data_IF_943711258897
#
_entry.id   IF_943711258897
#
_cell.length_a   1.000
_cell.length_b   1.000
_cell.length_c   1.000
_cell.angle_alpha   90.00
_cell.angle_beta   90.00
_cell.angle_gamma   90.00
#
_symmetry.space_group_name_H-M   'P 1'
#
loop_
_entity.id
_entity.type
_entity.pdbx_description
1 polymer ?
#
# COMPACT_ATOMS: atom_id res chain seq x y z
N UNK A 1 -17.67 13.19 16.94
CA UNK A 1 -17.94 14.55 18.05
C UNK A 1 -17.21 14.01 19.43
N UNK A 2 -17.18 12.64 19.31
CA UNK A 2 -16.41 11.85 20.58
C UNK A 2 -14.32 12.10 20.40
N UNK A 3 -14.34 12.45 19.44
CA UNK A 3 -12.66 12.15 19.31
C UNK A 3 -12.05 13.80 18.61
N UNK A 4 -10.87 13.84 19.60
CA UNK A 4 -9.91 14.73 19.19
C UNK A 4 -8.80 14.18 18.19
N UNK A 5 -8.74 14.94 17.10
CA UNK A 5 -8.33 14.50 15.82
C UNK A 5 -6.65 15.21 16.21
N UNK A 6 -5.72 14.37 16.60
CA UNK A 6 -4.07 15.28 16.56
C UNK A 6 -3.46 15.15 14.75
N UNK A 7 -2.75 15.60 14.32
CA UNK A 7 -2.08 15.54 13.24
C UNK A 7 -0.89 14.66 13.37
N UNK A 8 -0.79 13.21 13.41
CA UNK A 8 0.21 12.45 13.26
C UNK A 8 1.63 13.05 12.16
N UNK A 9 2.56 12.88 12.63
CA UNK A 9 3.68 12.86 11.68
C UNK A 9 4.12 11.35 11.37
N UNK A 10 5.06 11.11 10.83
CA UNK A 10 6.14 9.21 10.26
C UNK A 10 6.81 8.93 11.34
N UNK A 11 6.17 9.72 12.76
CA UNK A 11 6.83 8.68 13.77
C UNK A 11 5.74 8.12 14.63
N UNK A 12 6.11 6.95 15.69
CA UNK A 12 5.17 6.74 16.56
C UNK A 12 5.57 7.69 17.75
N UNK A 13 6.29 8.72 18.12
CA UNK A 13 6.25 9.16 19.42
C UNK A 13 5.37 9.63 19.88
N UNK A 14 4.50 10.16 19.32
CA UNK A 14 3.30 10.69 20.27
C UNK A 14 3.00 9.31 20.23
N UNK A 15 2.47 8.09 19.94
CA UNK A 15 1.66 7.18 20.72
C UNK A 15 2.65 6.36 21.96
N UNK A 16 3.95 6.38 21.52
CA UNK A 16 4.68 6.15 22.58
C UNK A 16 5.53 6.97 23.95
N UNK A 17 4.81 7.97 24.04
CA UNK A 17 4.98 9.22 24.89
C UNK A 17 3.93 9.25 25.89
N UNK A 18 2.48 8.67 25.07
CA UNK A 18 0.96 8.44 25.58
C UNK A 18 0.42 10.07 25.69
N UNK A 19 0.85 10.55 24.25
CA UNK A 19 0.38 11.84 23.45
C UNK A 19 -0.88 11.62 22.90
N UNK A 20 -1.54 10.70 22.13
CA UNK A 20 -2.18 10.05 22.01
C UNK A 20 -2.83 8.82 22.52
N UNK A 21 -4.24 8.51 22.44
CA UNK A 21 -4.26 7.27 22.98
C UNK A 21 -4.99 6.19 21.62
N UNK A 22 -4.94 6.64 20.72
CA UNK A 22 -4.68 5.79 19.27
C UNK A 22 -4.13 6.48 18.36
N UNK A 23 -3.35 5.58 16.80
CA UNK A 23 -2.25 5.95 16.32
C UNK A 23 -2.61 5.19 15.27
N UNK A 24 -3.03 6.09 14.02
CA UNK A 24 -2.31 5.31 12.68
C UNK A 24 -1.22 4.95 12.49
N UNK A 25 -1.33 3.34 11.87
CA UNK A 25 0.18 2.71 11.77
C UNK A 25 -0.08 1.53 10.87
N UNK A 26 0.50 1.83 9.41
CA UNK A 26 0.61 1.08 8.21
C UNK A 26 1.29 -0.44 9.22
N UNK A 27 0.91 -1.25 8.34
CA UNK A 27 1.33 -2.61 9.21
C UNK A 27 2.55 -3.12 8.16
N UNK A 28 3.16 -2.32 8.10
CA UNK A 28 4.65 -2.94 6.91
C UNK A 28 5.54 -1.77 7.40
N UNK A 29 5.61 -0.66 8.18
CA UNK A 29 6.11 0.26 8.49
C UNK A 29 5.52 0.72 10.13
N UNK A 30 5.04 1.39 10.58
CA UNK A 30 4.90 1.89 11.84
C UNK A 30 4.90 1.11 13.16
N UNK A 31 3.98 0.04 12.57
CA UNK A 31 3.64 -1.10 13.63
C UNK A 31 5.43 -2.10 13.76
N UNK A 32 5.58 -2.09 12.25
CA UNK A 32 7.00 -2.47 12.55
C UNK A 32 7.90 -1.82 13.28
N UNK A 33 7.79 -1.05 13.57
CA UNK A 33 8.58 0.75 14.34
C UNK A 33 8.44 0.35 16.43
N UNK A 34 7.00 -0.39 16.17
CA UNK A 34 7.18 -0.62 17.93
C UNK A 34 7.29 -1.81 17.81
N UNK A 35 7.46 -2.89 17.20
CA UNK A 35 7.78 -3.95 17.73
C UNK A 35 9.11 -4.12 17.82
N UNK A 36 9.98 -3.28 16.80
CA UNK A 36 11.25 -2.97 16.86
C UNK A 36 12.18 -2.38 18.29
N UNK A 37 10.91 -1.34 18.51
CA UNK A 37 11.21 -0.15 19.57
C UNK A 37 10.86 -1.31 20.86
N UNK A 38 10.47 -2.38 20.65
CA UNK A 38 9.80 -3.50 22.36
C UNK A 38 8.67 -3.99 22.32
N UNK A 39 7.98 -3.16 22.09
CA UNK A 39 6.11 -3.83 21.89
C UNK A 39 6.05 -5.42 22.02
N UNK A 40 5.51 -6.10 22.38
CA UNK A 40 4.44 -6.90 21.40
C UNK A 40 3.42 -6.85 20.98
N UNK A 41 3.13 -7.90 20.37
CA UNK A 41 1.87 -7.71 19.78
C UNK A 41 0.62 -8.04 20.69
N UNK A 42 0.89 -8.86 22.51
CA UNK A 42 0.09 -8.49 23.49
C UNK A 42 0.16 -7.06 24.12
N UNK A 43 0.97 -6.34 23.83
CA UNK A 43 1.41 -4.76 24.25
C UNK A 43 -0.12 -3.88 23.56
N UNK A 44 -0.47 -4.46 22.21
CA UNK A 44 -0.92 -3.35 21.04
C UNK A 44 -2.38 -3.85 21.31
N UNK A 45 -3.42 -3.15 21.04
CA UNK A 45 -5.09 -3.18 20.94
C UNK A 45 -5.01 -2.96 19.27
N UNK A 46 -4.71 -3.94 18.38
CA UNK A 46 -4.87 -3.58 17.22
C UNK A 46 -6.06 -3.58 16.33
N UNK A 47 -6.98 -2.42 15.82
CA UNK A 47 -7.89 -2.53 14.72
C UNK A 47 -7.59 -2.67 13.82
N UNK A 48 -7.96 -3.38 12.89
CA UNK A 48 -7.45 -3.89 11.55
C UNK A 48 -8.38 -4.00 10.56
N UNK A 49 -8.52 -2.72 9.67
CA UNK A 49 -10.12 -2.33 9.32
C UNK A 49 -10.06 -3.80 8.11
N UNK A 50 -9.07 -4.33 7.49
CA UNK A 50 -9.49 -5.73 6.74
C UNK A 50 -10.40 -6.65 7.63
N UNK A 51 -10.62 -6.81 9.28
CA UNK A 51 -11.31 -7.48 9.97
C UNK A 51 -12.40 -6.60 10.02
N UNK A 52 -12.53 -5.70 9.91
CA UNK A 52 -13.44 -4.49 10.02
C UNK A 52 -14.67 -4.30 8.87
N UNK A 53 -13.79 -4.68 8.17
CA UNK A 53 -14.61 -4.62 6.65
C UNK A 53 -14.67 -3.24 6.02
N UNK A 54 -13.26 -2.19 6.45
CA UNK A 54 -13.78 -1.21 5.98
C UNK A 54 -12.15 -0.82 5.53
N UNK A 55 -11.16 -1.98 5.17
CA UNK A 55 -10.44 -1.70 4.39
C UNK A 55 -10.36 -1.09 3.03
N UNK A 56 -9.48 -0.22 2.41
CA UNK A 56 -9.39 0.65 1.08
C UNK A 56 -8.23 0.43 0.72
N UNK A 57 -8.07 0.39 -0.83
CA UNK A 57 -7.37 0.01 -1.71
C UNK A 57 -6.24 1.08 -1.02
N UNK A 58 -4.86 1.52 -1.09
CA UNK A 58 -4.01 2.25 -1.47
C UNK A 58 -3.29 2.24 -2.82
N UNK A 59 -2.26 2.66 -2.71
CA UNK A 59 -1.44 2.62 -4.29
C UNK A 59 -1.85 2.31 -5.22
N UNK A 60 -1.60 3.49 -6.06
CA UNK A 60 -1.77 2.92 -7.45
C UNK A 60 -1.34 3.63 -9.05
N UNK A 61 -1.01 3.25 -9.82
CA UNK A 61 -0.48 3.98 -11.26
C UNK A 61 -1.54 5.07 -11.64
N UNK A 62 -1.19 6.16 -11.58
CA UNK A 62 -2.04 6.92 -12.57
C UNK A 62 -1.95 7.91 -13.12
N UNK A 63 -1.93 7.87 -14.33
CA UNK A 63 -2.11 8.80 -15.46
C UNK A 63 -2.86 9.61 -15.87
N UNK A 64 -2.88 10.98 -16.91
CA UNK A 64 -4.20 11.44 -17.76
C UNK A 64 -4.42 10.37 -18.93
N UNK A 65 -5.54 10.32 -18.92
CA UNK A 65 -6.22 9.52 -20.07
C UNK A 65 -5.38 9.57 -21.47
N UNK A 66 -5.72 11.12 -21.91
CA UNK A 66 -5.05 11.54 -23.22
C UNK A 66 -3.56 11.33 -23.28
N UNK A 67 -2.41 11.05 -21.77
CA UNK A 67 -1.31 10.69 -22.09
C UNK A 67 -0.88 9.87 -22.75
N UNK A 68 -2.33 8.63 -21.36
CA UNK A 68 -1.79 7.11 -21.85
C UNK A 68 -2.30 6.87 -23.29
N UNK A 69 -3.31 7.32 -24.25
CA UNK A 69 -3.61 7.08 -25.16
C UNK A 69 -2.70 7.61 -26.17
N UNK A 70 -1.65 8.50 -26.06
CA UNK A 70 -0.50 9.38 -26.84
C UNK A 70 0.63 8.37 -26.48
N UNK A 71 0.88 7.81 -25.58
CA UNK A 71 2.10 7.10 -24.88
C UNK A 71 1.60 5.51 -25.14
N UNK A 72 1.09 5.04 -25.06
CA UNK A 72 0.82 3.76 -25.04
C UNK A 72 1.64 2.74 -25.03
N UNK A 73 3.12 2.55 -25.52
CA UNK A 73 3.67 1.82 -25.39
C UNK A 73 4.69 2.32 -24.37
N UNK A 74 4.65 3.38 -24.12
CA UNK A 74 5.48 3.92 -22.94
C UNK A 74 5.00 3.30 -21.71
N UNK A 75 3.76 3.35 -21.56
CA UNK A 75 2.82 3.16 -20.70
C UNK A 75 2.92 1.55 -20.70
N UNK A 76 3.19 0.62 -21.43
CA UNK A 76 3.03 -0.51 -21.08
C UNK A 76 4.28 -1.42 -21.09
N UNK A 77 5.53 -0.55 -21.36
CA UNK A 77 7.06 -0.85 -21.17
C UNK A 77 7.12 -0.31 -19.46
N UNK A 78 6.37 0.45 -19.02
CA UNK A 78 6.41 1.31 -17.32
C UNK A 78 6.39 -0.20 -16.51
N UNK A 79 4.78 -0.32 -16.95
CA UNK A 79 4.34 -1.33 -16.16
C UNK A 79 4.95 -2.48 -16.19
N UNK A 80 5.13 -3.33 -17.25
CA UNK A 80 5.90 -4.10 -17.55
C UNK A 80 7.03 -4.22 -16.66
N UNK A 81 7.90 -3.16 -16.68
CA UNK A 81 9.21 -2.85 -15.76
C UNK A 81 9.00 -2.75 -14.37
N UNK A 82 7.89 -2.34 -14.10
CA UNK A 82 7.32 -2.15 -12.49
C UNK A 82 7.04 -3.50 -11.96
N UNK A 83 5.81 -4.49 -12.60
CA UNK A 83 5.71 -5.84 -12.45
C UNK A 83 7.05 -6.72 -12.27
N UNK A 84 7.89 -6.63 -13.33
CA UNK A 84 9.29 -7.49 -13.40
C UNK A 84 10.14 -6.71 -12.20
N UNK A 85 10.13 -5.91 -11.54
CA UNK A 85 10.63 -5.43 -10.38
C UNK A 85 10.15 -5.95 -9.13
N UNK A 86 8.57 -6.03 -9.44
CA UNK A 86 7.94 -6.76 -8.19
C UNK A 86 8.41 -8.00 -7.82
N UNK A 87 7.80 -8.56 -9.05
CA UNK A 87 8.54 -10.03 -9.08
C UNK A 87 10.17 -10.60 -8.46
N UNK A 88 11.01 -10.19 -9.07
CA UNK A 88 11.99 -9.49 -8.63
C UNK A 88 12.71 -9.29 -6.85
N UNK A 89 11.91 -8.52 -6.30
CA UNK A 89 11.19 -8.12 -5.06
C UNK A 89 10.55 -9.47 -4.55
N UNK A 90 9.80 -10.06 -4.81
CA UNK A 90 9.55 -10.72 -4.24
C UNK A 90 10.51 -12.50 -3.90
N UNK A 91 10.77 -12.62 -5.19
CA UNK A 91 12.28 -13.64 -4.80
C UNK A 91 13.12 -13.16 -4.17
N UNK A 92 13.60 -12.53 -4.08
CA UNK A 92 14.81 -11.19 -3.27
C UNK A 92 14.47 -10.52 -2.50
N UNK A 93 13.68 -10.44 -1.52
CA UNK A 93 13.48 -9.14 -0.80
C UNK A 93 14.34 -8.76 0.49
N UNK A 94 15.02 -9.54 0.52
CA UNK A 94 15.94 -9.00 1.61
C UNK A 94 17.46 -8.43 0.66
N UNK A 95 17.33 -8.65 -0.97
CA UNK A 95 18.17 -7.91 -1.58
C UNK A 95 17.74 -6.37 -1.65
N UNK A 96 16.26 -6.81 -2.08
CA UNK A 96 15.53 -5.37 -2.66
C UNK A 96 15.04 -4.34 -1.70
N UNK A 97 15.27 -4.71 -0.04
CA UNK A 97 15.08 -4.03 0.48
C UNK A 97 16.75 -3.26 0.40
N UNK A 98 17.70 -3.85 0.93
CA UNK A 98 18.89 -3.49 0.56
C UNK A 98 19.00 -2.45 -0.28
N UNK A 99 18.17 -2.56 -1.90
CA UNK A 99 18.56 -1.17 -2.67
C UNK A 99 17.41 -0.33 -2.01
N UNK A 100 16.51 -0.13 -1.63
CA UNK A 100 15.72 0.64 -1.57
C UNK A 100 16.30 1.51 -0.75
N UNK A 101 17.20 1.29 0.32
CA UNK A 101 17.64 1.58 1.46
C UNK A 101 18.72 2.54 1.30
N UNK A 102 19.67 1.85 -0.03
CA UNK A 102 20.41 3.13 -0.42
C UNK A 102 20.07 3.76 -0.86
N UNK A 103 18.86 3.59 -1.88
CA UNK A 103 17.92 5.12 -2.42
C UNK A 103 17.32 5.93 -1.71
N UNK A 104 17.25 5.67 -0.43
CA UNK A 104 16.49 6.71 0.46
C UNK A 104 16.91 6.89 1.54
N UNK A 105 17.55 5.88 2.48
CA UNK A 105 17.91 5.94 3.32
C UNK A 105 16.89 6.66 4.97
N UNK A 106 15.68 6.49 4.42
CA UNK A 106 14.63 7.29 5.14
C UNK A 106 14.56 6.26 7.02
N UNK A 107 15.34 5.20 6.58
CA UNK A 107 14.97 3.84 7.80
C UNK A 107 16.03 3.27 8.26
N UNK A 108 16.69 2.29 9.39
CA UNK A 108 17.30 1.61 9.36
C UNK A 108 17.55 0.19 8.02
N UNK A 109 18.44 0.05 8.01
CA UNK A 109 18.66 -0.90 6.72
C UNK A 109 17.96 -2.52 7.16
N UNK A 110 18.22 -2.95 8.52
CA UNK A 110 17.41 -4.26 8.91
C UNK A 110 15.54 -3.79 8.79
N UNK A 111 15.42 -2.96 9.34
CA UNK A 111 13.55 -2.06 9.22
C UNK A 111 13.22 -2.23 7.95
N UNK A 112 13.92 -1.49 6.71
CA UNK A 112 13.86 -1.43 4.96
C UNK A 112 13.16 -2.84 4.24
N UNK A 113 14.33 -3.58 5.02
CA UNK A 113 14.35 -4.84 4.75
C UNK A 113 13.22 -6.05 5.36
N UNK A 114 12.52 -5.71 6.75
CA UNK A 114 11.74 -5.89 7.35
C UNK A 114 10.45 -5.41 6.71
N UNK A 115 10.00 -4.20 6.34
CA UNK A 115 9.30 -3.53 5.63
C UNK A 115 9.18 -4.08 4.41
N UNK A 116 10.46 -4.53 3.62
CA UNK A 116 10.17 -4.99 2.05
C UNK A 116 9.52 -6.02 2.19
N UNK A 117 9.91 -7.43 2.88
CA UNK A 117 9.33 -8.63 3.06
C UNK A 117 7.60 -8.71 3.78
N UNK A 118 7.25 -7.33 4.13
CA UNK A 118 5.79 -7.50 5.16
C UNK A 118 5.30 -6.70 3.27
N UNK A 119 5.91 -6.01 3.00
CA UNK A 119 5.17 -5.80 1.98
C UNK A 119 4.93 -6.17 0.27
N UNK A 120 5.76 -7.36 0.38
CA UNK A 120 5.61 -8.81 -0.74
C UNK A 120 4.23 -9.48 -0.23
N UNK A 121 3.93 -9.45 1.10
CA UNK A 121 2.98 -10.34 1.45
C UNK A 121 1.16 -9.65 1.02
N UNK A 122 1.46 -8.56 0.79
CA UNK A 122 0.59 -7.80 -0.20
C UNK A 122 0.72 -7.50 -1.22
N UNK A 123 1.62 -7.36 -2.10
CA UNK A 123 1.86 -7.45 -3.69
C UNK A 123 1.78 -8.77 -3.94
N UNK A 124 2.42 -9.61 -3.97
CA UNK A 124 2.20 -11.50 -4.54
C UNK A 124 1.37 -12.13 -2.88
N UNK A 125 0.23 -11.97 -2.67
CA UNK A 125 -0.50 -13.13 -1.59
C UNK A 125 -0.15 -14.38 -2.44
N UNK A 126 0.07 -15.30 -0.83
CA UNK A 126 0.35 -16.51 -1.26
C UNK A 126 1.43 -16.72 -2.01
N UNK A 127 2.30 -16.01 -2.38
CA UNK A 127 3.27 -15.83 -3.21
C UNK A 127 3.06 -15.72 -4.62
N UNK A 128 1.43 -15.89 -5.36
CA UNK A 128 1.36 -15.57 -6.69
C UNK A 128 2.09 -14.38 -7.32
N UNK A 129 3.16 -14.43 -7.85
CA UNK A 129 3.55 -12.96 -9.11
C UNK A 129 2.99 -13.28 -10.08
N UNK A 130 2.37 -13.50 -10.43
CA UNK A 130 1.68 -13.73 -11.84
C UNK A 130 0.82 -12.59 -12.09
N UNK A 131 0.09 -12.36 -11.04
CA UNK A 131 -0.85 -11.14 -10.87
C UNK A 131 -0.37 -10.36 -10.05
N UNK A 132 0.66 -9.73 -10.11
CA UNK A 132 1.04 -8.40 -9.78
C UNK A 132 0.47 -7.03 -10.30
N UNK A 133 0.54 -6.34 -9.85
CA UNK A 133 -0.25 -4.91 -10.35
C UNK A 133 -1.82 -4.99 -10.65
N UNK A 134 -2.46 -6.44 -11.07
CA UNK A 134 -3.65 -6.89 -11.36
C UNK A 134 -4.57 -5.84 -10.17
N UNK A 135 -5.93 -5.55 -11.04
CA UNK A 135 -6.39 -4.54 -9.72
C UNK A 135 -7.80 -5.36 -9.32
N UNK A 136 -7.89 -5.59 -8.05
CA UNK A 136 -9.11 -6.17 -7.73
C UNK A 136 -10.60 -5.27 -7.58
N UNK A 137 -11.14 -5.86 -8.52
CA UNK A 137 -12.25 -4.80 -8.90
C UNK A 137 -13.41 -4.98 -7.41
N UNK A 138 -13.42 -6.28 -6.74
CA UNK A 138 -14.54 -6.33 -5.46
C UNK A 138 -13.45 -4.83 -4.61
N UNK A 139 -12.61 -5.12 -4.24
CA UNK A 139 -11.94 -4.34 -3.73
C UNK A 139 -12.02 -2.78 -3.83
N UNK A 140 -11.61 -2.77 -4.99
CA UNK A 140 -11.79 -1.59 -5.69
C UNK A 140 -13.56 -0.61 -5.27
N UNK A 141 -14.62 -1.76 -5.79
CA UNK A 141 -15.60 -1.27 -5.63
C UNK A 141 -16.24 -1.22 -3.73
N UNK A 142 -15.23 -2.08 -3.20
CA UNK A 142 -15.50 -1.00 -2.09
C UNK A 142 -14.82 -0.32 -1.24
N UNK A 143 -13.77 0.09 -1.81
CA UNK A 143 -13.14 1.61 -1.12
C UNK A 143 -14.13 2.59 -1.78
N UNK A 144 -14.50 2.80 -3.08
CA UNK A 144 -15.92 3.89 -3.82
C UNK A 144 -17.02 4.03 -2.57
N UNK A 145 -17.61 3.11 -2.34
CA UNK A 145 -18.50 2.68 -1.40
C UNK A 145 -18.09 3.00 0.16
N UNK A 146 -16.74 2.89 0.69
CA UNK A 146 -16.73 3.06 1.63
C UNK A 146 -16.14 4.58 1.87
N UNK A 147 -16.21 5.46 0.78
CA UNK A 147 -15.58 6.57 0.19
C UNK A 147 -16.68 7.74 0.26
N UNK A 148 -17.98 6.93 -0.43
CA UNK A 148 -19.22 7.39 -0.48
C UNK A 148 -20.09 7.37 1.20
N UNK A 149 -19.96 6.46 1.72
CA UNK A 149 -20.72 6.46 3.02
C UNK A 149 -20.11 7.31 4.10
N UNK A 150 -18.34 7.73 4.08
CA UNK A 150 -17.71 8.04 4.89
C UNK A 150 -18.27 9.51 4.81
N UNK A 151 -18.62 10.06 3.59
CA UNK A 151 -18.56 11.60 3.24
C UNK A 151 -17.58 12.07 2.70
N UNK A 152 -16.46 11.06 2.20
CA UNK A 152 -14.81 11.35 1.47
C UNK A 152 -15.41 11.64 0.20
N UNK A 153 -15.86 10.81 -0.74
CA UNK A 153 -16.52 11.15 -1.96
C UNK A 153 -18.18 11.84 -2.18
N UNK A 154 -18.68 12.63 -2.79
CA UNK A 154 -19.87 13.18 -2.57
C UNK A 154 -21.21 11.87 -3.73
N UNK A 155 -20.23 11.49 -4.48
CA UNK A 155 -21.00 10.14 -5.54
C UNK A 155 -20.03 9.39 -6.38
N UNK A 156 -20.98 8.27 -5.91
CA UNK A 156 -20.26 6.73 -6.62
C UNK A 156 -19.66 7.36 -7.92
N UNK A 157 -18.49 6.41 -8.22
CA UNK A 157 -18.01 6.67 -9.57
C UNK A 157 -18.40 5.08 -9.99
N UNK A 158 -18.20 5.03 -10.84
CA UNK A 158 -18.41 3.98 -11.98
C UNK A 158 -16.93 3.26 -12.10
N UNK A 159 -16.61 1.94 -12.05
CA UNK A 159 -15.38 1.24 -12.58
C UNK A 159 -14.47 1.68 -13.72
N UNK A 160 -15.83 1.39 -14.66
CA UNK A 160 -15.48 1.35 -16.12
C UNK A 160 -15.15 2.32 -16.53
N UNK A 161 -15.09 3.76 -15.77
CA UNK A 161 -14.59 5.28 -15.56
C UNK A 161 -13.35 5.16 -15.28
N UNK A 162 -13.23 4.37 -14.03
CA UNK A 162 -12.20 4.64 -13.22
C UNK A 162 -10.83 4.10 -13.45
N UNK A 163 -11.02 3.11 -14.18
CA UNK A 163 -9.63 1.99 -14.59
C UNK A 163 -9.64 1.78 -15.72
N UNK A 164 -8.40 1.66 -16.35
CA UNK A 164 -8.18 0.79 -17.14
C UNK A 164 -7.35 -0.40 -17.65
N UNK A 165 -7.65 -1.19 -17.34
CA UNK A 165 -6.73 -2.76 -17.22
C UNK A 165 -6.03 -3.04 -18.42
N UNK A 166 -6.89 -2.72 -19.48
CA UNK A 166 -6.03 -3.35 -20.97
C UNK A 166 -4.43 -2.45 -20.87
N UNK A 167 -3.67 -1.52 -20.42
CA UNK A 167 -2.71 -1.54 -20.44
C UNK A 167 -1.56 -2.62 -19.40
N UNK A 168 -2.25 -3.19 -18.20
CA UNK A 168 -1.70 -4.51 -17.66
C UNK A 168 -1.40 -5.67 -18.29
N UNK A 169 -3.07 -6.14 -19.12
CA UNK A 169 -3.39 -6.71 -19.70
C UNK A 169 -2.44 -7.29 -21.31
N UNK A 170 -1.71 -5.85 -21.66
CA UNK A 170 -0.91 -5.71 -22.54
C UNK A 170 0.66 -5.99 -21.97
N UNK A 171 1.01 -5.58 -20.30
CA UNK A 171 2.31 -5.66 -19.93
C UNK A 171 2.66 -7.08 -19.59
N UNK A 172 1.55 -8.26 -19.56
CA UNK A 172 1.83 -8.95 -18.90
C UNK A 172 2.15 -10.28 -19.85
N UNK A 173 1.74 -9.84 -21.47
CA UNK A 173 1.78 -10.63 -22.49
C UNK A 173 3.46 -10.38 -23.38
#
# INVERSE_FOLDING_TARGET
>A
KDIDWVQQDYTMDQFENDEVDAASAMSYNEYLLLLENGYSEDDLNVIDPNKEGTAMLEDCLFVKKSWAEENEDLLVRFIRATIKGWQYTAEHPEEAGKIVYKEGESATEDHQIAMTKKVVEFVAPDGNTDEIGKLDTDALQQTIDLGVQSGLIKKAISLDKSVDSSYWEKAVK
#
